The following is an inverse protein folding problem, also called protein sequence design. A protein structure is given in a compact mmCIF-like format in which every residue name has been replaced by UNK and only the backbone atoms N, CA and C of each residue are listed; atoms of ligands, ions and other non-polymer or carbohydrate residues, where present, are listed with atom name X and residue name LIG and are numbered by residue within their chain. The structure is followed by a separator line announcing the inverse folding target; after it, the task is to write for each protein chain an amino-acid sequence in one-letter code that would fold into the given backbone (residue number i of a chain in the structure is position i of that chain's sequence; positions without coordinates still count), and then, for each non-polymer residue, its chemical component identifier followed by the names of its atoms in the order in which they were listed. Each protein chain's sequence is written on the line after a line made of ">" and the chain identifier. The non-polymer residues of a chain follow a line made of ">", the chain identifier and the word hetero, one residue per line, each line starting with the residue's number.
data_IF_779020910476
#
_entry.id   IF_779020910476
#
_cell.length_a   1.000
_cell.length_b   1.000
_cell.length_c   1.000
_cell.angle_alpha   90.00
_cell.angle_beta   90.00
_cell.angle_gamma   90.00
#
_symmetry.space_group_name_H-M   'P 1'
#
loop_
_entity.id
_entity.type
_entity.pdbx_description
1 polymer ?
#
# COMPACT_ATOMS: atom_id res chain seq x y z
N UNK A 1 -2.03 6.25 -27.23
CA UNK A 1 -3.17 4.16 -27.07
C UNK A 1 -1.99 3.45 -26.64
N UNK A 2 -1.51 3.28 -28.15
CA UNK A 2 -0.62 2.20 -28.10
C UNK A 2 0.62 2.11 -26.93
N UNK A 3 1.19 3.00 -25.96
CA UNK A 3 1.84 2.85 -25.72
C UNK A 3 1.42 2.18 -24.14
N UNK A 4 0.00 2.54 -23.90
CA UNK A 4 -0.25 1.78 -22.61
C UNK A 4 -0.43 -0.14 -22.76
N UNK A 5 -1.21 -0.02 -24.16
CA UNK A 5 -1.55 -1.69 -24.58
C UNK A 5 -0.33 -2.15 -24.54
N UNK A 6 1.03 -1.85 -24.14
CA UNK A 6 2.11 -2.38 -24.28
C UNK A 6 2.89 -3.18 -23.03
N UNK A 7 2.08 -2.07 -21.93
CA UNK A 7 2.40 -2.24 -20.62
C UNK A 7 1.99 -3.51 -20.10
N UNK A 8 2.74 -4.17 -19.04
CA UNK A 8 2.20 -5.50 -18.47
C UNK A 8 0.98 -5.67 -17.28
N UNK A 9 0.22 -4.54 -17.42
CA UNK A 9 -1.42 -4.43 -16.68
C UNK A 9 -1.88 -3.11 -16.78
N UNK A 10 -2.86 -3.51 -17.82
CA UNK A 10 -3.69 -2.55 -18.58
C UNK A 10 -4.81 -2.15 -17.73
N UNK A 11 -5.27 -0.68 -17.53
CA UNK A 11 -6.91 -0.96 -17.01
C UNK A 11 -7.49 -1.67 -18.42
N UNK A 12 -8.99 -1.72 -17.53
CA UNK A 12 -9.85 -2.83 -18.84
C UNK A 12 -10.54 -1.97 -18.93
N UNK A 13 -10.82 -0.77 -18.98
CA UNK A 13 -11.09 0.47 -20.25
C UNK A 13 -10.69 0.75 -21.24
N UNK A 14 -9.26 0.62 -20.43
CA UNK A 14 -8.02 1.21 -21.22
C UNK A 14 -8.09 0.25 -22.73
N UNK A 15 -7.77 -1.13 -22.08
CA UNK A 15 -7.99 -2.19 -23.13
C UNK A 15 -9.10 -2.51 -24.36
N UNK A 16 -10.42 -2.12 -23.36
CA UNK A 16 -11.22 -2.50 -24.06
C UNK A 16 -11.55 -0.58 -25.05
N UNK A 17 -10.30 0.14 -25.22
CA UNK A 17 -10.24 1.49 -25.47
C UNK A 17 -11.92 2.46 -25.38
N UNK A 18 -12.15 2.33 -24.59
CA UNK A 18 -13.34 2.59 -24.05
C UNK A 18 -13.63 4.43 -23.47
N UNK A 19 -12.33 5.04 -24.21
CA UNK A 19 -11.72 6.10 -23.35
C UNK A 19 -12.76 7.49 -22.71
N UNK A 20 -13.70 7.35 -23.61
CA UNK A 20 -15.13 7.80 -23.24
C UNK A 20 -15.62 7.17 -21.65
N UNK A 21 -15.31 6.72 -21.26
CA UNK A 21 -15.68 6.18 -19.74
C UNK A 21 -15.16 7.26 -18.74
N UNK A 22 -13.87 7.72 -18.77
CA UNK A 22 -13.43 8.81 -18.06
C UNK A 22 -13.14 10.20 -19.01
N UNK A 23 -12.82 10.03 -20.33
CA UNK A 23 -12.89 11.43 -20.85
C UNK A 23 -13.55 11.81 -21.45
N UNK A 24 -14.04 12.90 -21.61
CA UNK A 24 -15.12 13.94 -22.55
C UNK A 24 -14.30 14.03 -24.02
N UNK A 25 -15.27 13.81 -24.76
CA UNK A 25 -15.01 13.85 -26.02
C UNK A 25 -14.47 14.70 -26.79
N UNK A 26 -14.97 15.87 -26.41
CA UNK A 26 -14.36 17.23 -26.61
C UNK A 26 -13.66 17.93 -25.36
N UNK A 27 -12.52 18.25 -25.69
CA UNK A 27 -11.55 18.60 -25.10
C UNK A 27 -11.02 19.81 -25.31
N UNK A 28 -10.90 21.28 -24.70
CA UNK A 28 -9.82 22.52 -25.17
C UNK A 28 -8.33 21.74 -26.15
N UNK A 29 -7.96 22.37 -26.95
CA UNK A 29 -7.45 21.73 -27.95
C UNK A 29 -6.04 21.19 -26.98
N UNK A 30 -5.57 20.41 -27.17
CA UNK A 30 -4.37 19.82 -26.46
C UNK A 30 -4.29 18.79 -25.02
N UNK A 31 -5.59 19.63 -24.41
CA UNK A 31 -5.71 18.21 -23.60
C UNK A 31 -7.12 17.77 -23.00
N UNK A 32 -7.51 16.76 -23.05
CA UNK A 32 -8.54 15.61 -22.66
C UNK A 32 -8.72 15.99 -21.15
N UNK A 33 -10.36 16.38 -20.99
CA UNK A 33 -10.56 16.67 -19.85
C UNK A 33 -11.35 15.60 -19.59
N UNK A 34 -11.33 15.03 -17.99
CA UNK A 34 -12.45 14.39 -17.54
C UNK A 34 -13.84 14.62 -16.82
N UNK A 35 -14.71 13.52 -16.95
CA UNK A 35 -15.82 14.05 -16.97
C UNK A 35 -16.25 14.09 -15.58
N UNK A 36 -15.92 13.67 -14.52
CA UNK A 36 -15.70 14.39 -13.07
C UNK A 36 -14.48 14.31 -12.51
N UNK A 37 -13.75 15.11 -11.43
CA UNK A 37 -12.69 15.59 -10.95
C UNK A 37 -12.23 14.63 -9.74
N UNK A 38 -10.95 15.13 -9.62
CA UNK A 38 -10.23 14.02 -8.63
C UNK A 38 -10.42 12.52 -8.35
N UNK A 39 -10.83 12.29 -7.71
CA UNK A 39 -11.30 10.96 -6.93
C UNK A 39 -12.74 10.36 -7.46
N UNK A 40 -13.37 11.50 -8.07
CA UNK A 40 -14.83 11.05 -8.22
C UNK A 40 -15.37 9.72 -9.21
N UNK A 41 -13.83 10.46 -10.34
CA UNK A 41 -13.88 9.59 -11.75
C UNK A 41 -13.89 8.07 -11.14
N UNK A 42 -13.31 7.97 -10.74
CA UNK A 42 -12.42 6.44 -9.76
C UNK A 42 -14.11 5.91 -9.17
N UNK A 43 -14.66 6.77 -7.96
CA UNK A 43 -15.94 6.21 -7.57
C UNK A 43 -16.85 5.49 -8.96
N UNK A 44 -16.82 6.33 -9.87
CA UNK A 44 -17.99 5.50 -11.09
C UNK A 44 -18.07 4.65 -10.95
N UNK A 45 -17.27 3.27 -11.06
CA UNK A 45 -16.77 2.11 -11.01
C UNK A 45 -16.01 1.37 -9.79
N UNK A 46 -15.42 2.02 -9.08
CA UNK A 46 -14.82 1.42 -8.04
C UNK A 46 -15.42 1.78 -6.98
N UNK A 47 -16.40 1.11 -5.74
CA UNK A 47 -16.96 1.25 -4.88
C UNK A 47 -15.87 1.35 -3.41
N UNK A 48 -16.17 2.67 -2.50
CA UNK A 48 -15.42 2.63 -1.07
C UNK A 48 -15.30 1.37 -0.47
N UNK A 49 -15.85 0.18 -0.19
CA UNK A 49 -16.37 -1.06 0.52
C UNK A 49 -15.06 -1.77 -0.48
N UNK A 50 -15.29 -2.29 -1.69
CA UNK A 50 -14.45 -2.64 -2.54
C UNK A 50 -12.68 -2.65 -2.50
N UNK A 51 -12.86 -1.16 -1.76
CA UNK A 51 -11.19 -0.41 -1.30
C UNK A 51 -11.29 -0.80 -0.33
N UNK A 52 -12.01 -1.43 0.40
CA UNK A 52 -11.72 -1.32 1.87
C UNK A 52 -12.01 0.15 2.80
N UNK A 53 -12.34 1.21 2.41
CA UNK A 53 -12.02 2.47 2.51
C UNK A 53 -13.32 2.77 3.52
N UNK A 54 -14.26 1.87 4.41
CA UNK A 54 -15.10 1.99 5.22
C UNK A 54 -14.40 1.37 6.51
N UNK A 55 -12.76 1.35 6.54
CA UNK A 55 -12.58 1.03 8.01
C UNK A 55 -12.24 2.41 8.65
N UNK A 56 -11.77 2.70 9.85
CA UNK A 56 -12.04 3.74 10.45
C UNK A 56 -10.35 4.35 10.44
N UNK A 57 -9.81 3.90 10.10
CA UNK A 57 -7.95 4.34 10.06
C UNK A 57 -8.28 4.25 8.28
N UNK A 58 -8.54 5.53 7.88
CA UNK A 58 -7.65 5.92 5.97
C UNK A 58 -6.72 6.06 6.03
N UNK A 59 -5.39 5.99 5.04
CA UNK A 59 -4.28 6.26 5.12
C UNK A 59 -4.85 7.72 4.24
N UNK A 60 -3.65 8.45 4.95
CA UNK A 60 -3.58 10.04 5.13
C UNK A 60 -3.64 10.33 3.33
N UNK A 61 -2.55 9.68 2.38
CA UNK A 61 -2.72 10.07 1.00
C UNK A 61 -4.04 10.05 0.12
N UNK A 62 -5.10 9.54 0.97
CA UNK A 62 -6.50 9.52 -0.05
C UNK A 62 -6.67 9.73 0.43
N UNK A 63 -6.95 10.80 1.74
CA UNK A 63 -7.70 12.02 2.02
C UNK A 63 -7.11 13.19 1.44
N UNK A 64 -5.96 13.25 1.77
CA UNK A 64 -5.40 14.76 1.21
C UNK A 64 -4.68 14.60 -0.61
N UNK A 65 -4.54 13.28 -0.92
CA UNK A 65 -3.97 13.38 -2.11
C UNK A 65 -5.41 13.02 -3.49
N UNK A 66 -5.34 11.92 -4.45
CA UNK A 66 -5.57 11.35 -5.15
C UNK A 66 -5.57 9.93 -5.95
N UNK A 67 -6.26 9.10 -6.23
CA UNK A 67 -6.07 7.84 -6.47
C UNK A 67 -4.80 7.84 -7.03
N UNK A 68 -4.76 8.84 -8.12
CA UNK A 68 -3.59 8.51 -9.24
C UNK A 68 -1.97 9.14 -8.85
N UNK A 69 -2.25 9.31 -7.22
CA UNK A 69 -0.96 9.26 -6.87
C UNK A 69 -0.45 8.44 -6.32
N UNK A 70 -0.61 7.23 -6.50
CA UNK A 70 -0.15 6.30 -6.40
C UNK A 70 -0.47 5.06 -7.91
N UNK A 71 -1.71 5.34 -8.36
CA UNK A 71 -2.07 4.75 -9.65
C UNK A 71 -1.70 4.91 -10.56
N UNK A 72 -1.51 4.55 -11.64
CA UNK A 72 -1.52 5.68 -12.88
C UNK A 72 -2.82 4.65 -13.86
N UNK A 73 -3.47 5.65 -13.83
CA UNK A 73 -5.21 4.83 -14.22
C UNK A 73 -5.60 4.40 -16.04
N UNK A 74 -4.52 4.36 -16.89
CA UNK A 74 -4.44 3.77 -18.10
C UNK A 74 -3.64 2.61 -17.37
N UNK A 75 -2.66 2.35 -17.32
CA UNK A 75 -1.93 1.14 -17.53
C UNK A 75 -0.34 1.54 -16.94
N UNK A 76 0.31 0.48 -16.39
CA UNK A 76 1.49 0.13 -15.64
C UNK A 76 2.49 -0.99 -15.67
N UNK A 77 3.72 -1.16 -15.49
CA UNK A 77 4.12 -2.25 -15.46
C UNK A 77 4.13 -3.17 -14.46
N UNK A 78 3.89 -1.82 -12.94
CA UNK A 78 3.79 -3.02 -11.89
C UNK A 78 1.77 -3.30 -11.35
N UNK A 79 2.25 -4.04 -10.78
CA UNK A 79 0.56 -5.07 -10.66
C UNK A 79 -0.34 -3.41 -9.24
N UNK A 80 -1.38 -3.96 -10.10
CA UNK A 80 -2.60 -3.43 -9.51
C UNK A 80 -2.31 -1.86 -10.14
N UNK A 81 -1.70 -1.91 -11.06
CA UNK A 81 -1.58 0.04 -11.91
C UNK A 81 -0.70 0.92 -11.01
N UNK A 82 0.22 0.31 -9.75
CA UNK A 82 1.13 1.03 -9.24
C UNK A 82 2.09 2.05 -10.09
N UNK A 83 2.15 3.38 -9.51
CA UNK A 83 3.30 4.15 -10.74
C UNK A 83 4.85 4.17 -10.48
N UNK A 84 5.07 3.14 -9.10
CA UNK A 84 6.23 2.28 -8.88
C UNK A 84 6.26 1.11 -8.61
N UNK A 85 6.85 0.09 -8.33
CA UNK A 85 7.42 -1.12 -8.52
C UNK A 85 7.85 -1.45 -6.78
N UNK A 86 7.11 -2.08 -5.76
CA UNK A 86 7.33 -2.72 -4.34
C UNK A 86 7.36 -1.69 -3.83
N UNK A 87 8.37 -1.33 -2.60
CA UNK A 87 8.04 -0.39 -1.78
C UNK A 87 8.55 0.95 -2.29
N UNK A 88 8.77 1.29 -3.78
CA UNK A 88 9.29 2.74 -4.24
C UNK A 88 8.02 3.41 -4.38
N UNK A 89 7.35 2.64 -4.44
CA UNK A 89 5.40 3.87 -4.42
C UNK A 89 5.58 3.89 -2.84
N UNK A 90 6.12 3.58 -1.60
CA UNK A 90 5.96 3.80 -0.21
C UNK A 90 7.08 5.00 -0.04
N UNK A 91 8.09 4.91 -0.88
CA UNK A 91 9.36 6.43 -0.28
C UNK A 91 8.90 7.42 -1.36
N UNK A 92 7.98 7.68 -2.30
CA UNK A 92 7.51 9.02 -2.78
C UNK A 92 7.43 9.79 -1.75
N UNK A 93 6.92 9.23 -0.57
CA UNK A 93 5.94 10.09 0.51
C UNK A 93 6.54 10.02 1.55
N UNK A 94 7.41 8.59 2.20
CA UNK A 94 7.70 7.92 3.73
C UNK A 94 9.65 7.94 3.31
N UNK A 95 10.45 8.45 4.26
CA UNK A 95 11.51 8.62 4.02
C UNK A 95 12.54 7.41 4.78
N UNK A 96 13.08 6.89 3.19
CA UNK A 96 13.42 5.37 3.14
C UNK A 96 14.35 5.52 4.10
N UNK A 97 15.21 5.89 4.62
CA UNK A 97 16.57 5.98 5.91
C UNK A 97 15.65 5.66 6.68
N UNK A 98 14.70 5.79 7.39
CA UNK A 98 13.41 5.97 8.30
C UNK A 98 13.27 3.86 8.53
N UNK A 99 13.28 3.40 7.46
CA UNK A 99 12.71 2.11 7.29
C UNK A 99 14.25 1.14 6.71
N UNK A 100 15.59 1.63 6.53
CA UNK A 100 16.07 0.43 5.88
C UNK A 100 17.64 1.15 6.65
N UNK A 101 17.88 1.04 8.02
CA UNK A 101 19.46 1.15 8.67
C UNK A 101 19.83 0.29 8.35
N UNK A 102 20.92 -0.06 9.66
CA UNK A 102 21.83 -1.04 8.84
C UNK A 102 21.43 -2.40 9.52
N UNK A 103 20.60 -2.40 10.25
CA UNK A 103 20.09 -4.05 10.48
C UNK A 103 18.79 -4.04 10.03
N UNK A 104 18.12 -4.61 8.81
CA UNK A 104 16.62 -4.40 8.29
C UNK A 104 15.77 -5.68 8.67
N UNK A 105 14.85 -5.20 8.63
CA UNK A 105 13.69 -6.39 9.05
C UNK A 105 13.37 -7.05 7.78
N UNK A 106 13.83 -8.10 7.63
CA UNK A 106 14.20 -9.15 6.10
C UNK A 106 12.51 -8.76 5.25
N UNK A 107 11.39 -9.11 5.77
CA UNK A 107 10.33 -8.91 5.25
C UNK A 107 9.96 -7.91 4.54
N UNK A 108 10.72 -6.59 5.06
CA UNK A 108 10.43 -5.51 4.44
C UNK A 108 11.18 -5.61 2.85
N UNK A 109 12.74 -6.55 2.94
CA UNK A 109 13.01 -6.54 1.53
C UNK A 109 12.54 -7.40 0.49
N UNK A 110 12.30 -8.67 1.20
CA UNK A 110 11.40 -10.25 0.99
C UNK A 110 9.88 -9.53 0.03
N UNK A 111 9.23 -9.39 0.99
CA UNK A 111 7.62 -9.42 0.81
C UNK A 111 7.31 -7.50 0.52
N UNK A 112 7.79 -6.55 1.21
CA UNK A 112 7.79 -4.78 1.27
C UNK A 112 6.54 -5.26 2.38
N UNK A 113 6.51 -2.91 2.43
CA UNK A 113 5.66 -2.63 3.22
C UNK A 113 4.14 -3.38 3.34
N UNK A 114 3.42 -3.66 1.83
CA UNK A 114 2.19 -4.87 2.21
C UNK A 114 2.39 -6.02 2.94
N UNK A 115 3.55 -6.71 3.38
CA UNK A 115 3.18 -7.67 4.33
C UNK A 115 2.54 -7.40 5.69
N UNK A 116 2.80 -6.02 5.86
CA UNK A 116 1.97 -5.67 7.83
C UNK A 116 1.38 -4.54 7.26
N UNK A 117 1.32 -3.75 6.05
CA UNK A 117 0.19 -2.59 6.31
C UNK A 117 -0.63 -2.93 5.06
N UNK A 118 -1.87 -2.32 5.24
CA UNK A 118 -2.67 -1.59 4.45
C UNK A 118 -2.58 -0.54 3.50
N UNK A 119 -2.79 -0.28 2.35
CA UNK A 119 -2.39 0.69 1.65
C UNK A 119 -3.44 1.91 1.75
N UNK A 120 -4.83 1.50 1.58
CA UNK A 120 -5.63 2.45 1.65
C UNK A 120 -6.57 2.44 3.07
N UNK A 121 -6.80 1.63 3.72
CA UNK A 121 -7.54 1.87 4.86
C UNK A 121 -7.13 0.18 5.92
N UNK A 122 -7.80 0.60 7.42
CA UNK A 122 -7.23 -0.62 8.25
C UNK A 122 -8.11 -0.21 9.60
N UNK A 123 -8.77 -1.09 10.24
CA UNK A 123 -9.11 -1.10 11.30
C UNK A 123 -8.41 -0.84 12.78
N UNK A 124 -7.09 -1.35 12.12
CA UNK A 124 -5.71 -1.13 13.12
C UNK A 124 -4.93 -0.10 12.98
N UNK A 125 -4.70 0.29 14.15
CA UNK A 125 -3.62 1.08 14.38
C UNK A 125 -2.02 1.64 13.29
N UNK A 126 -1.85 2.45 12.80
CA UNK A 126 -0.36 2.55 11.73
C UNK A 126 -1.25 1.56 10.49
N UNK A 127 -2.19 1.51 10.23
CA UNK A 127 -2.70 0.68 8.73
C UNK A 127 -2.28 -0.70 9.12
N UNK A 128 -1.84 -1.38 9.82
CA UNK A 128 -1.48 -2.66 9.95
C UNK A 128 -2.97 -3.60 9.19
N UNK A 129 -2.10 -4.81 8.92
CA UNK A 129 -3.39 -5.86 8.93
C UNK A 129 -3.99 -6.46 9.67
N UNK A 130 -3.57 -6.41 10.59
CA UNK A 130 -3.92 -7.18 12.09
C UNK A 130 -3.25 -6.34 13.59
N UNK A 131 -3.80 -6.84 14.46
CA UNK A 131 -3.15 -6.16 15.87
C UNK A 131 -1.97 -6.55 16.02
N UNK A 132 -1.14 -5.75 16.82
CA UNK A 132 0.42 -5.34 16.45
C UNK A 132 0.74 -6.92 16.87
N UNK A 133 0.55 -7.20 18.21
CA UNK A 133 1.06 -8.90 18.82
C UNK A 133 1.13 -10.16 18.25
N UNK A 134 -0.04 -10.23 17.62
CA UNK A 134 -0.89 -10.97 16.52
C UNK A 134 -0.07 -10.84 15.50
N UNK A 135 0.23 -9.84 14.31
CA UNK A 135 0.97 -9.37 13.77
C UNK A 135 2.52 -9.98 13.88
N UNK A 136 3.13 -9.93 14.74
CA UNK A 136 4.23 -10.48 15.02
C UNK A 136 4.09 -11.74 14.91
N UNK A 137 3.80 -12.54 15.93
CA UNK A 137 3.72 -14.20 16.26
C UNK A 137 3.07 -14.58 15.15
N UNK A 138 2.27 -14.04 14.17
CA UNK A 138 2.16 -14.78 12.90
C UNK A 138 3.19 -15.38 12.23
N UNK A 139 4.06 -14.75 12.79
CA UNK A 139 5.73 -15.48 11.84
C UNK A 139 6.70 -15.73 13.14
N UNK A 140 6.80 -15.34 13.87
CA UNK A 140 7.60 -15.29 14.92
C UNK A 140 6.91 -16.54 15.99
N UNK A 141 6.92 -17.62 15.83
CA UNK A 141 6.24 -18.80 16.46
C UNK A 141 6.48 -18.41 17.82
N UNK A 142 5.65 -18.41 18.87
CA UNK A 142 5.64 -18.70 20.49
C UNK A 142 6.13 -20.04 20.89
N UNK A 143 5.67 -20.87 20.47
CA UNK A 143 4.93 -22.77 20.48
C UNK A 143 6.25 -23.47 20.70
N UNK A 144 7.17 -23.66 19.98
CA UNK A 144 8.56 -24.00 20.07
C UNK A 144 9.52 -23.62 20.93
N UNK A 145 9.07 -22.61 21.89
CA UNK A 145 10.13 -21.82 23.05
C UNK A 145 11.07 -21.27 22.65
N UNK A 146 11.82 -20.79 20.98
CA UNK A 146 12.34 -19.96 20.55
C UNK A 146 12.46 -18.86 21.26
N UNK A 147 10.92 -17.92 21.24
CA UNK A 147 11.02 -16.67 22.14
C UNK A 147 10.56 -16.68 23.06
N UNK A 148 10.99 -17.47 23.86
CA UNK A 148 11.09 -17.61 25.34
C UNK A 148 12.55 -17.64 25.85
N UNK A 149 13.43 -18.59 25.03
CA UNK A 149 14.83 -18.33 24.79
C UNK A 149 15.47 -17.66 24.55
N UNK A 150 15.35 -16.64 23.46
CA UNK A 150 15.44 -15.80 23.33
C UNK A 150 15.45 -13.86 23.96
N UNK A 151 14.58 -14.34 24.97
CA UNK A 151 14.11 -13.33 25.48
C UNK A 151 14.37 -13.80 27.01
N UNK A 152 15.29 -15.01 27.53
CA UNK A 152 15.74 -16.00 28.78
C UNK A 152 14.42 -15.98 29.59
N UNK A 153 13.47 -15.89 29.19
CA UNK A 153 11.95 -16.46 29.96
C UNK A 153 11.44 -15.47 30.70
N UNK A 154 11.66 -13.80 30.18
CA UNK A 154 10.97 -12.76 30.07
C UNK A 154 9.23 -12.98 29.68
N UNK A 155 8.27 -12.55 30.46
CA UNK A 155 7.20 -13.22 29.59
C UNK A 155 6.52 -11.97 28.54
N UNK A 156 7.01 -12.39 27.17
CA UNK A 156 6.85 -11.20 26.24
C UNK A 156 5.75 -11.52 25.37
N UNK A 157 4.77 -12.58 26.25
CA UNK A 157 3.13 -12.83 25.41
C UNK A 157 2.16 -11.66 25.98
N UNK A 158 2.71 -10.92 26.95
CA UNK A 158 2.09 -9.36 27.70
C UNK A 158 2.25 -8.34 27.17
N UNK A 159 3.36 -8.24 26.69
CA UNK A 159 3.54 -6.85 25.97
C UNK A 159 3.89 -6.76 24.73
N UNK A 160 3.96 -5.61 24.15
CA UNK A 160 3.87 -4.94 23.27
C UNK A 160 5.46 -5.28 22.34
N UNK A 161 5.36 -5.97 21.24
CA UNK A 161 7.06 -6.22 21.13
C UNK A 161 7.88 -5.05 20.98
N UNK A 162 7.09 -4.14 20.08
CA UNK A 162 7.35 -2.45 19.67
C UNK A 162 7.87 -1.37 20.95
N UNK A 163 7.80 -2.03 22.15
CA UNK A 163 8.56 -1.55 23.27
C UNK A 163 9.73 -1.70 23.14
N UNK A 164 10.26 -2.39 22.87
CA UNK A 164 11.44 -2.68 22.98
C UNK A 164 12.24 -3.13 21.21
N UNK A 165 11.58 -3.28 20.48
CA UNK A 165 11.82 -3.67 19.12
C UNK A 165 11.67 -2.68 18.20
N UNK A 166 12.16 -1.96 16.98
CA UNK A 166 11.80 -1.34 15.96
C UNK A 166 11.47 -2.45 14.99
N UNK A 167 10.45 -2.74 14.23
CA UNK A 167 9.53 -3.48 13.89
C UNK A 167 10.65 -3.07 11.86
N UNK A 168 10.99 -2.24 11.75
CA UNK A 168 11.45 -2.13 10.15
C UNK A 168 12.88 -1.95 10.39
N UNK A 169 14.11 -1.49 10.94
CA UNK A 169 14.87 -1.62 10.47
C UNK A 169 16.06 -0.64 12.39
N UNK A 170 17.10 -1.16 12.88
CA UNK A 170 17.94 -0.60 13.79
C UNK A 170 19.36 -0.57 13.03
N UNK A 171 19.78 0.37 14.09
CA UNK A 171 21.36 0.34 14.08
C UNK A 171 22.25 -0.84 14.69
N UNK A 172 20.87 -1.53 15.99
CA UNK A 172 21.84 -2.69 16.45
C UNK A 172 21.17 -3.75 16.42
#
# INVERSE_FOLDING_TARGET
>A
VDKYLSMSNVHEVVEDRECESCHLRHGVVGKLLLKAEGNDICYECHSAEDLGLDAPGVHTALVKGTCASCHNPHASNSPYLLSAEGNAICYECHEQDDYTREVVHSVIEDDGCGACHRSHASPEQNLLTMAPTKLCVSCHESDDGSLSEAHAGYPVAQKSCTNCHNPHSSDL
#
